data_IF_859430190766
#
_entry.id   IF_859430190766
#
_cell.length_a   1.000
_cell.length_b   1.000
_cell.length_c   1.000
_cell.angle_alpha   90.00
_cell.angle_beta   90.00
_cell.angle_gamma   90.00
#
_symmetry.space_group_name_H-M   'P 1'
#
loop_
_entity.id
_entity.type
_entity.pdbx_description
1 polymer ?
#
# COMPACT_ATOMS: atom_id res chain seq x y z
N UNK A 1 -18.64 30.48 8.82
CA UNK A 1 -18.32 29.71 9.70
C UNK A 1 -16.80 29.80 10.28
N UNK A 2 -16.64 30.91 11.42
CA UNK A 2 -15.51 31.05 11.56
C UNK A 2 -13.93 30.06 11.82
N UNK A 3 -14.73 28.73 11.72
CA UNK A 3 -13.56 28.04 11.54
C UNK A 3 -12.90 27.70 10.39
N UNK A 4 -13.93 27.80 9.62
CA UNK A 4 -13.82 27.87 7.81
C UNK A 4 -12.90 28.80 7.46
N UNK A 5 -12.70 30.06 8.17
CA UNK A 5 -12.35 30.96 8.08
C UNK A 5 -10.85 31.24 8.30
N UNK A 6 -10.96 30.70 9.76
CA UNK A 6 -9.80 30.30 10.29
C UNK A 6 -8.78 29.21 9.65
N UNK A 7 -9.35 28.21 8.92
CA UNK A 7 -8.64 27.14 8.23
C UNK A 7 -7.86 27.75 7.29
N UNK A 8 -8.78 28.33 6.59
CA UNK A 8 -8.29 29.02 4.94
C UNK A 8 -7.25 30.05 4.92
N UNK A 9 -7.23 31.47 5.83
CA UNK A 9 -6.62 32.27 5.89
C UNK A 9 -5.24 31.83 7.11
N UNK A 10 -5.49 31.25 8.02
CA UNK A 10 -4.16 30.95 9.09
C UNK A 10 -3.26 29.84 9.28
N UNK A 11 -4.40 28.46 8.80
CA UNK A 11 -3.92 27.10 9.13
C UNK A 11 -3.03 26.79 7.51
N UNK A 12 -3.62 26.72 6.65
CA UNK A 12 -3.61 26.28 5.11
C UNK A 12 -2.22 26.92 4.55
N UNK A 13 -2.13 28.20 4.95
CA UNK A 13 -0.76 28.82 4.01
C UNK A 13 0.63 28.44 4.97
N UNK A 14 0.09 28.29 6.21
CA UNK A 14 0.85 27.63 7.08
C UNK A 14 1.59 26.32 6.83
N UNK A 15 0.47 25.16 6.50
CA UNK A 15 0.87 23.80 6.61
C UNK A 15 1.56 23.12 5.20
N UNK A 16 3.09 23.04 5.12
CA UNK A 16 4.04 22.27 4.36
C UNK A 16 2.54 21.32 2.87
N UNK A 17 3.21 21.80 1.99
CA UNK A 17 2.73 21.11 0.91
C UNK A 17 2.69 19.03 1.10
N UNK A 18 3.18 18.74 1.51
CA UNK A 18 3.52 17.06 2.11
C UNK A 18 2.15 16.98 2.87
N UNK A 19 1.94 17.95 3.71
CA UNK A 19 0.91 17.63 5.02
C UNK A 19 -0.50 18.00 4.03
N UNK A 20 -0.58 18.44 2.87
CA UNK A 20 -1.91 19.01 2.15
C UNK A 20 -2.18 17.31 1.13
N UNK A 21 -2.03 16.43 2.24
CA UNK A 21 -2.45 14.91 1.49
C UNK A 21 -4.23 14.82 1.16
N UNK A 22 -5.03 15.01 0.39
CA UNK A 22 -6.09 14.49 -0.23
C UNK A 22 -6.30 12.83 0.12
N UNK A 23 -6.53 11.56 1.19
CA UNK A 23 -6.94 10.49 0.93
C UNK A 23 -7.17 9.93 -0.20
N UNK A 24 -8.59 10.39 -0.36
CA UNK A 24 -8.96 9.57 -1.38
C UNK A 24 -8.19 9.88 -2.81
N UNK A 25 -7.27 10.27 -3.24
CA UNK A 25 -6.62 10.50 -4.19
C UNK A 25 -5.93 9.25 -4.91
N UNK A 26 -4.96 8.59 -3.90
CA UNK A 26 -4.79 7.22 -3.91
C UNK A 26 -5.95 6.07 -4.65
N UNK A 27 -6.93 6.12 -3.86
CA UNK A 27 -8.15 5.08 -4.55
C UNK A 27 -8.57 5.68 -5.80
N UNK A 28 -8.61 6.78 -6.27
CA UNK A 28 -9.09 7.42 -7.63
C UNK A 28 -8.45 7.20 -8.46
N UNK A 29 -6.96 7.64 -8.05
CA UNK A 29 -5.73 7.75 -9.72
C UNK A 29 -5.16 6.17 -9.72
N UNK A 30 -4.65 5.44 -8.29
CA UNK A 30 -4.30 4.45 -8.24
C UNK A 30 -4.55 3.33 -7.89
N UNK A 31 -5.50 3.10 -7.50
CA UNK A 31 -6.52 1.54 -6.67
C UNK A 31 -7.30 1.84 -7.46
N UNK A 32 -8.50 2.75 -7.57
CA UNK A 32 -9.84 1.73 -7.95
C UNK A 32 -9.44 2.14 -9.90
N UNK A 33 -8.47 1.54 -10.20
CA UNK A 33 -8.70 0.79 -11.81
C UNK A 33 -8.42 -0.67 -11.91
N UNK A 34 -9.00 -0.70 -13.31
CA UNK A 34 -9.30 -1.95 -13.25
C UNK A 34 -8.60 -3.18 -13.63
N UNK A 35 -7.20 -3.00 -14.03
CA UNK A 35 -6.23 -3.66 -13.70
C UNK A 35 -5.64 -4.14 -12.27
N UNK A 36 -5.54 -3.40 -11.24
CA UNK A 36 -5.08 -3.68 -10.25
C UNK A 36 -6.15 -4.59 -9.36
N UNK A 37 -7.85 -3.79 -9.94
CA UNK A 37 -8.80 -4.80 -8.99
C UNK A 37 -8.72 -6.12 -9.75
N UNK A 38 -8.34 -6.50 -10.73
CA UNK A 38 -8.58 -7.88 -11.40
C UNK A 38 -6.88 -8.66 -10.97
N UNK A 39 -5.99 -7.98 -10.48
CA UNK A 39 -4.62 -8.44 -9.70
C UNK A 39 -5.57 -9.11 -8.15
N UNK A 40 -6.28 -7.99 -7.76
CA UNK A 40 -6.49 -7.99 -6.12
C UNK A 40 -7.23 -8.96 -5.64
N UNK A 41 -8.02 -9.33 -6.56
CA UNK A 41 -9.37 -10.11 -6.80
C UNK A 41 -8.70 -11.44 -7.27
N UNK A 42 -7.42 -11.52 -8.10
CA UNK A 42 -6.53 -13.00 -8.44
C UNK A 42 -5.89 -13.88 -6.66
N UNK A 43 -5.27 -12.46 -6.10
CA UNK A 43 -4.95 -12.38 -4.92
C UNK A 43 -5.58 -12.59 -3.68
N UNK A 44 -6.82 -12.58 -3.85
CA UNK A 44 -7.84 -11.95 -2.87
C UNK A 44 -7.88 -13.02 -1.78
N UNK A 45 -7.89 -14.53 -2.00
CA UNK A 45 -7.74 -15.60 -1.10
C UNK A 45 -6.46 -15.49 -0.57
N UNK A 46 -5.44 -15.21 -0.82
CA UNK A 46 -3.92 -14.83 -0.07
C UNK A 46 -4.37 -13.87 0.96
N UNK A 47 -4.65 -12.66 0.18
CA UNK A 47 -4.73 -11.63 0.65
C UNK A 47 -5.39 -11.56 2.45
N UNK A 48 -6.67 -12.23 2.11
CA UNK A 48 -7.35 -12.70 3.22
C UNK A 48 -7.05 -13.80 4.62
N UNK A 49 -6.48 -15.22 3.80
CA UNK A 49 -5.40 -15.60 5.04
C UNK A 49 -4.41 -14.98 5.65
N UNK A 50 -3.69 -14.18 4.71
CA UNK A 50 -2.67 -13.60 5.49
C UNK A 50 -3.03 -12.62 6.67
N UNK A 51 -4.24 -11.13 6.23
CA UNK A 51 -4.81 -11.13 7.00
C UNK A 51 -5.25 -11.81 8.73
N UNK A 52 -6.20 -12.89 8.11
CA UNK A 52 -6.38 -13.99 9.43
C UNK A 52 -5.16 -14.63 10.14
N UNK A 53 -4.26 -14.89 9.57
CA UNK A 53 -2.92 -15.52 10.24
C UNK A 53 -2.31 -14.37 11.04
N UNK A 54 -2.07 -13.17 10.89
CA UNK A 54 -1.23 -12.24 11.45
C UNK A 54 -2.04 -11.72 12.74
N UNK A 55 -3.66 -11.94 12.30
CA UNK A 55 -4.63 -10.97 13.73
C UNK A 55 -5.25 -12.46 14.54
N UNK A 56 -4.35 -13.89 14.39
CA UNK A 56 -4.98 -14.60 14.88
C UNK A 56 -5.16 -15.04 16.19
N UNK A 57 -4.43 -13.96 17.00
CA UNK A 57 -4.44 -13.87 18.60
C UNK A 57 -5.79 -13.30 18.77
N UNK A 58 -6.28 -12.30 18.27
CA UNK A 58 -7.64 -11.66 18.72
C UNK A 58 -8.94 -12.04 17.61
N UNK A 59 -9.55 -11.92 18.29
CA UNK A 59 -10.99 -12.24 17.66
C UNK A 59 -11.51 -11.10 17.53
N UNK A 60 -10.78 -9.91 16.80
CA UNK A 60 -11.42 -8.41 16.77
C UNK A 60 -11.77 -8.75 15.04
N UNK A 61 -12.57 -8.04 14.67
CA UNK A 61 -12.25 -7.45 12.82
C UNK A 61 -11.53 -6.78 12.77
N UNK A 62 -10.70 -5.86 13.35
CA UNK A 62 -9.36 -5.29 13.10
C UNK A 62 -8.11 -5.98 12.88
N UNK A 63 -7.59 -5.27 12.04
CA UNK A 63 -6.16 -5.48 11.97
C UNK A 63 -5.01 -4.22 12.65
N UNK A 64 -4.79 -4.71 13.68
CA UNK A 64 -4.03 -3.55 14.49
C UNK A 64 -2.08 -3.06 14.02
N UNK A 65 -1.82 -2.21 14.46
CA UNK A 65 -0.93 -1.69 13.97
C UNK A 65 0.46 -2.15 14.23
N UNK A 66 0.07 -3.32 15.68
CA UNK A 66 1.46 -4.32 15.78
C UNK A 66 1.42 -5.83 14.55
N UNK A 67 -0.23 -6.12 14.37
CA UNK A 67 -0.29 -6.48 13.20
C UNK A 67 0.28 -6.60 12.08
N UNK A 68 0.27 -5.06 11.37
CA UNK A 68 1.21 -4.74 10.41
C UNK A 68 2.38 -4.66 10.65
N UNK A 69 3.22 -4.32 11.26
CA UNK A 69 4.53 -4.30 11.69
C UNK A 69 5.15 -5.41 12.11
N UNK A 70 4.49 -6.81 12.79
CA UNK A 70 4.59 -8.26 12.62
C UNK A 70 4.70 -8.64 11.08
N UNK A 71 3.24 -8.20 10.55
CA UNK A 71 3.69 -8.70 8.97
C UNK A 71 5.24 -8.30 8.21
N UNK A 72 5.07 -6.69 8.19
CA UNK A 72 6.36 -6.22 7.57
C UNK A 72 7.75 -6.41 8.43
N UNK A 73 7.97 -6.88 9.24
CA UNK A 73 9.22 -7.38 10.15
C UNK A 73 9.05 -8.89 9.41
N UNK A 74 8.44 -10.25 9.70
CA UNK A 74 8.41 -11.32 8.91
C UNK A 74 8.28 -11.61 7.49
N UNK A 75 8.15 -10.51 6.31
CA UNK A 75 8.71 -10.67 5.32
C UNK A 75 9.86 -9.45 4.93
N UNK A 76 10.63 -9.04 5.84
CA UNK A 76 11.82 -8.54 5.68
C UNK A 76 11.63 -6.79 5.03
N UNK A 77 10.87 -6.76 5.50
CA UNK A 77 10.34 -5.50 4.70
C UNK A 77 10.83 -3.95 5.11
N UNK A 78 11.34 -4.30 6.55
CA UNK A 78 11.68 -3.18 7.31
C UNK A 78 12.79 -3.28 7.70
N UNK A 79 13.51 -2.22 7.65
CA UNK A 79 15.25 -2.02 7.79
C UNK A 79 16.03 -2.08 6.98
N UNK A 80 17.43 -1.76 6.92
CA UNK A 80 18.25 -1.09 6.45
C UNK A 80 19.53 -2.34 5.51
N UNK A 81 18.23 -3.27 4.75
CA UNK A 81 18.56 -4.66 3.93
C UNK A 81 18.00 -4.62 2.92
N UNK A 82 16.79 -5.32 2.94
CA UNK A 82 16.31 -5.63 2.15
C UNK A 82 14.91 -4.57 2.14
N UNK A 83 14.60 -3.88 3.08
CA UNK A 83 13.86 -3.42 3.68
C UNK A 83 13.86 -1.43 3.23
N UNK A 84 13.00 -1.78 2.09
CA UNK A 84 13.02 -0.19 1.09
C UNK A 84 12.01 0.75 2.10
N UNK A 85 11.32 0.03 3.66
CA UNK A 85 10.26 1.06 4.02
C UNK A 85 10.68 1.29 5.48
N UNK A 86 11.23 2.52 5.57
CA UNK A 86 11.40 2.89 7.63
C UNK A 86 10.29 2.57 8.10
N UNK A 87 10.33 2.62 9.47
CA UNK A 87 9.18 2.53 10.41
C UNK A 87 7.91 3.64 10.39
N UNK A 88 9.12 4.47 9.91
CA UNK A 88 7.96 5.74 10.01
C UNK A 88 6.74 5.92 8.71
N UNK A 89 7.40 5.71 7.54
CA UNK A 89 6.79 5.39 6.24
C UNK A 89 6.06 4.39 6.74
N UNK A 90 6.08 3.62 7.13
CA UNK A 90 5.08 2.01 7.50
C UNK A 90 4.51 2.60 8.54
N UNK A 91 4.22 3.09 9.29
CA UNK A 91 2.97 3.91 9.87
C UNK A 91 1.77 4.32 9.18
N UNK A 92 2.57 5.72 8.71
CA UNK A 92 1.97 6.12 7.45
C UNK A 92 1.26 5.77 6.41
N UNK A 93 1.44 4.45 5.88
CA UNK A 93 1.20 3.82 5.00
C UNK A 93 -0.31 3.16 5.86
N UNK A 94 -0.38 2.82 6.97
CA UNK A 94 -1.00 2.04 8.00
C UNK A 94 -2.08 3.16 7.99
N UNK A 95 -1.78 4.80 8.44
CA UNK A 95 -2.75 5.06 8.78
C UNK A 95 -3.80 6.10 7.49
N UNK A 96 -3.11 6.01 6.42
CA UNK A 96 -3.28 6.44 5.01
C UNK A 96 -4.40 5.68 4.66
N UNK A 97 -4.73 4.46 5.02
CA UNK A 97 -5.24 3.17 4.26
C UNK A 97 -6.17 3.04 5.33
N UNK A 98 -6.53 3.60 6.10
CA UNK A 98 -8.32 3.91 7.42
C UNK A 98 -9.01 4.54 6.30
N UNK A 99 -10.09 3.93 6.25
CA UNK A 99 -10.76 3.93 5.18
C UNK A 99 -12.20 5.35 6.62
N UNK A 100 -11.64 6.16 7.59
CA UNK A 100 -11.84 7.21 7.75
C UNK A 100 -13.85 7.39 7.70
N UNK A 101 -14.45 7.51 8.17
CA UNK A 101 -15.84 7.97 7.84
C UNK A 101 -15.91 9.13 9.11
N UNK A 102 -16.40 10.81 9.07
CA UNK A 102 -16.49 11.47 9.92
C UNK A 102 -17.25 11.45 11.97
N UNK A 103 -17.34 10.20 12.45
CA UNK A 103 -17.53 10.17 13.20
C UNK A 103 -16.69 9.50 14.52
N UNK A 104 -15.36 9.66 14.36
CA UNK A 104 -14.13 9.22 14.62
C UNK A 104 -14.17 8.77 16.64
N UNK A 105 -15.13 9.78 17.12
CA UNK A 105 -15.26 10.22 18.82
C UNK A 105 -16.19 8.83 19.13
N UNK A 106 -17.23 8.28 18.57
CA UNK A 106 -18.17 7.32 18.87
C UNK A 106 -17.56 5.53 18.83
N UNK A 107 -16.30 5.63 18.05
CA UNK A 107 -16.31 4.58 17.51
C UNK A 107 -14.76 4.48 17.10
N UNK A 108 -13.94 4.33 18.43
CA UNK A 108 -12.13 4.65 18.60
C UNK A 108 -11.89 3.45 18.14
N UNK A 109 -12.22 2.35 18.26
CA UNK A 109 -11.54 0.76 17.94
C UNK A 109 -11.32 0.98 16.30
N UNK A 110 -12.53 1.51 15.72
CA UNK A 110 -12.35 1.60 14.20
C UNK A 110 -11.57 2.91 13.63
N UNK A 111 -10.99 3.84 14.11
CA UNK A 111 -10.27 4.69 14.00
C UNK A 111 -8.34 4.25 14.44
N UNK A 112 -7.94 3.35 14.95
CA UNK A 112 -7.01 2.72 15.47
C UNK A 112 -6.42 1.65 14.23
N UNK A 113 -7.45 0.77 13.99
CA UNK A 113 -7.17 -0.42 13.50
C UNK A 113 -8.12 -0.81 11.40
N UNK A 114 -7.33 -1.49 10.79
CA UNK A 114 -7.75 -1.34 9.41
C UNK A 114 -8.78 -2.61 9.38
N UNK A 115 -9.60 -2.33 9.03
CA UNK A 115 -10.78 -3.52 8.41
C UNK A 115 -10.14 -4.01 7.07
N UNK A 116 -10.92 -5.52 6.36
CA UNK A 116 -10.03 -6.51 5.55
C UNK A 116 -9.45 -5.15 4.17
N UNK A 117 -10.58 -4.34 4.00
CA UNK A 117 -10.62 -3.54 2.58
C UNK A 117 -9.25 -2.27 3.11
N UNK A 118 -9.40 -2.05 4.10
CA UNK A 118 -8.15 -1.26 4.94
C UNK A 118 -6.71 -1.77 4.46
N UNK A 119 -6.83 -3.36 5.33
CA UNK A 119 -5.64 -3.48 4.81
C UNK A 119 -5.28 -4.13 3.11
N UNK A 120 -6.13 -3.98 2.33
CA UNK A 120 -5.62 -4.57 0.92
C UNK A 120 -5.17 -2.91 0.42
N UNK A 121 -5.97 -2.29 0.44
CA UNK A 121 -5.31 -0.69 0.66
C UNK A 121 -3.81 -0.55 1.08
N UNK A 122 -3.77 -0.53 2.63
CA UNK A 122 -1.90 -0.80 2.72
C UNK A 122 -1.46 -1.47 2.24
N UNK A 123 -1.48 -2.72 1.92
CA UNK A 123 -0.95 -3.43 0.72
C UNK A 123 -0.30 -2.93 -0.51
N UNK A 124 -1.61 -2.53 -1.09
CA UNK A 124 -1.37 -1.79 -2.62
C UNK A 124 -0.78 -0.64 -2.22
N UNK A 125 -1.05 0.88 -1.75
CA UNK A 125 0.27 1.84 -0.98
C UNK A 125 1.54 0.86 -0.80
N UNK A 126 1.69 0.06 -0.05
CA UNK A 126 3.20 -0.67 0.27
C UNK A 126 3.69 -0.99 -0.72
N UNK A 127 3.10 -1.65 -1.58
CA UNK A 127 3.57 -2.23 -3.21
C UNK A 127 3.75 -0.35 -4.49
N UNK A 128 3.36 0.24 -3.95
CA UNK A 128 3.43 1.27 -4.86
C UNK A 128 4.67 2.21 -4.11
N UNK A 129 4.95 1.61 -2.69
CA UNK A 129 6.71 2.75 -1.96
C UNK A 129 7.44 1.73 -2.08
N UNK A 130 7.79 0.11 -2.63
CA UNK A 130 8.68 -0.57 -2.75
C UNK A 130 9.25 -0.56 -4.49
N UNK A 131 10.13 -0.20 -4.49
CA UNK A 131 10.71 -0.33 -5.73
C UNK A 131 11.76 -1.46 -5.96
N UNK A 132 10.48 -2.36 -6.24
CA UNK A 132 11.09 -3.61 -6.92
C UNK A 132 12.06 -4.09 -7.98
N UNK A 133 13.14 -4.93 -7.96
CA UNK A 133 13.80 -4.88 -9.00
C UNK A 133 12.78 -5.46 -10.41
N UNK A 134 13.63 -5.37 -11.85
CA UNK A 134 12.64 -5.34 -12.72
C UNK A 134 12.71 -7.28 -12.79
N UNK A 135 11.60 -7.73 -13.39
CA UNK A 135 11.12 -9.24 -12.87
C UNK A 135 12.27 -10.31 -13.43
N UNK A 136 12.88 -9.63 -14.53
CA UNK A 136 14.09 -10.78 -14.62
C UNK A 136 15.25 -10.48 -13.79
N UNK A 137 15.34 -9.59 -13.12
CA UNK A 137 16.39 -9.81 -12.23
C UNK A 137 15.77 -10.67 -10.90
N UNK A 138 14.52 -10.19 -10.26
CA UNK A 138 14.39 -11.18 -9.55
C UNK A 138 14.27 -12.17 -10.04
N UNK A 139 14.04 -12.92 -10.76
CA UNK A 139 14.06 -14.11 -11.35
C UNK A 139 15.13 -14.73 -11.66
N UNK A 140 16.24 -14.10 -11.83
CA UNK A 140 17.61 -14.67 -11.88
C UNK A 140 17.91 -14.40 -10.35
N UNK A 141 17.68 -14.12 -9.67
CA UNK A 141 18.17 -13.86 -7.96
C UNK A 141 17.40 -14.66 -7.22
N UNK A 142 16.28 -14.74 -7.70
CA UNK A 142 15.31 -16.18 -7.03
C UNK A 142 16.08 -17.48 -6.99
N UNK A 143 16.32 -18.05 -8.84
CA UNK A 143 17.26 -19.11 -9.44
C UNK A 143 18.53 -18.83 -8.63
N UNK A 144 19.38 -17.92 -8.32
CA UNK A 144 20.61 -17.80 -7.44
C UNK A 144 20.40 -18.28 -6.63
N UNK A 145 19.92 -17.56 -5.36
CA UNK A 145 19.83 -17.72 -3.78
C UNK A 145 18.80 -18.53 -3.35
N UNK A 146 17.76 -19.14 -3.82
CA UNK A 146 16.56 -19.91 -3.20
C UNK A 146 16.79 -21.16 -4.13
N UNK A 147 17.22 -21.36 -5.26
CA UNK A 147 17.25 -22.60 -6.43
C UNK A 147 15.65 -22.58 -6.63
N UNK A 148 14.91 -22.11 -6.80
CA UNK A 148 13.44 -21.74 -7.20
C UNK A 148 13.01 -21.05 -8.35
N UNK A 149 12.70 -22.71 -9.52
CA UNK A 149 12.81 -21.78 -10.95
C UNK A 149 11.32 -20.91 -10.91
N UNK A 150 11.42 -19.45 -11.22
CA UNK A 150 10.76 -18.91 -11.11
C UNK A 150 9.38 -19.57 -12.41
N UNK A 151 9.76 -20.16 -13.58
CA UNK A 151 8.63 -20.87 -13.87
C UNK A 151 7.80 -21.52 -13.08
N UNK A 152 7.69 -22.08 -11.98
CA UNK A 152 6.79 -22.87 -11.45
C UNK A 152 5.60 -22.35 -10.90
N UNK A 153 5.71 -20.80 -10.69
CA UNK A 153 4.97 -20.10 -10.10
C UNK A 153 3.59 -19.76 -11.56
N UNK A 154 4.61 -19.74 -12.21
CA UNK A 154 3.35 -19.87 -13.45
C UNK A 154 2.54 -20.91 -13.78
N UNK A 155 3.60 -21.95 -13.86
CA UNK A 155 3.07 -23.65 -13.91
C UNK A 155 1.81 -23.63 -12.81
N UNK A 156 1.76 -23.23 -11.69
CA UNK A 156 0.80 -23.39 -10.87
C UNK A 156 -0.17 -22.59 -11.19
N UNK A 157 -0.40 -20.95 -11.83
CA UNK A 157 -1.51 -20.35 -11.76
C UNK A 157 -2.38 -21.13 -13.06
N UNK A 158 -1.40 -21.42 -13.59
CA UNK A 158 -2.33 -22.32 -15.36
C UNK A 158 -2.81 -23.74 -14.90
N UNK A 159 -1.98 -24.44 -13.80
CA UNK A 159 -2.87 -25.62 -13.14
C UNK A 159 -4.24 -26.13 -12.97
N UNK A 160 -4.85 -25.31 -13.15
CA UNK A 160 -5.97 -25.16 -12.83
C UNK A 160 -6.50 -25.46 -11.94
N UNK A 161 -8.36 -24.72 -11.42
CA UNK A 161 -8.63 -25.57 -9.88
C UNK A 161 -7.86 -26.32 -9.37
N UNK A 162 -7.18 -27.10 -8.51
CA UNK A 162 -7.01 -28.46 -8.11
C UNK A 162 -8.23 -29.05 -8.38
N UNK A 163 -8.66 -30.35 -8.69
CA UNK A 163 -9.27 -31.07 -8.77
C UNK A 163 -9.81 -30.99 -7.64
N UNK A 164 -11.18 -31.04 -7.16
CA UNK A 164 -11.70 -31.15 -6.05
C UNK A 164 -11.57 -32.01 -5.29
N UNK A 165 -10.77 -31.72 -4.12
CA UNK A 165 -10.51 -32.99 -2.93
C UNK A 165 -11.81 -33.81 -2.45
N UNK A 166 -11.90 -34.83 -3.35
CA UNK A 166 -13.22 -35.83 -3.29
C UNK A 166 -12.88 -36.48 -2.23
N UNK A 167 -13.74 -35.21 -0.91
CA UNK A 167 -14.21 -35.81 0.11
C UNK A 167 -15.01 -37.44 0.23
N UNK A 168 -14.55 -38.62 -0.56
CA UNK A 168 -14.93 -39.56 0.16
C UNK A 168 -15.01 -40.25 1.14
N UNK A 169 -15.83 -40.03 2.02
CA UNK A 169 -16.13 -40.73 3.18
C UNK A 169 -16.82 -40.31 4.48
N UNK A 170 -17.96 -39.83 4.59
CA UNK A 170 -18.97 -40.09 5.47
C UNK A 170 -20.20 -39.61 5.53
N UNK A 171 -20.87 -41.15 5.57
CA UNK A 171 -22.38 -41.54 5.71
C UNK A 171 -23.27 -40.58 6.34
N UNK A 172 -24.51 -40.33 5.93
CA UNK A 172 -26.12 -40.46 6.35
C UNK A 172 -25.94 -39.70 7.43
N UNK A 173 -26.87 -38.21 7.26
CA UNK A 173 -28.39 -37.97 7.81
C UNK A 173 -29.30 -37.28 6.57
N UNK A 174 -30.71 -37.64 6.93
CA UNK A 174 -31.57 -37.23 6.27
C UNK A 174 -32.89 -36.28 6.13
N UNK A 175 -33.20 -35.17 5.32
CA UNK A 175 -34.05 -34.79 5.41
C UNK A 175 -34.27 -33.08 6.05
N UNK A 176 -35.41 -32.51 5.26
CA UNK A 176 -35.70 -32.12 3.60
C UNK A 176 -36.07 -30.73 3.54
N UNK A 177 -35.58 -30.22 2.34
CA UNK A 177 -35.81 -29.32 1.29
C UNK A 177 -36.73 -28.52 1.85
N UNK A 178 -36.30 -27.24 1.22
CA UNK A 178 -37.49 -26.07 0.86
C UNK A 178 -36.72 -25.52 -0.41
N UNK A 179 -37.31 -25.69 -2.04
CA UNK A 179 -36.26 -24.86 -3.04
C UNK A 179 -36.89 -23.46 -3.07
N UNK A 180 -36.38 -22.25 -3.39
CA UNK A 180 -36.92 -21.29 -4.77
C UNK A 180 -35.46 -20.47 -5.31
N UNK A 181 -36.17 -21.09 -6.64
CA UNK A 181 -34.51 -20.74 -7.89
C UNK A 181 -34.60 -19.54 -7.86
N UNK A 182 -33.68 -19.34 -9.50
CA UNK A 182 -33.30 -18.40 -9.98
C UNK A 182 -32.02 -18.29 -10.54
N UNK A 183 -31.40 -18.73 -11.93
CA UNK A 183 -31.76 -18.56 -13.51
C UNK A 183 -30.92 -17.30 -13.03
N UNK A 184 -29.78 -16.14 -14.31
CA UNK A 184 -28.72 -17.23 -15.41
C UNK A 184 -28.36 -16.63 -15.53
N UNK A 185 -27.45 -17.47 -16.89
CA UNK A 185 -26.60 -17.33 -17.95
C UNK A 185 -25.07 -16.42 -17.42
N UNK A 186 -23.90 -16.58 -18.36
CA UNK A 186 -23.49 -17.27 -19.49
C UNK A 186 -22.73 -16.34 -19.89
N UNK A 187 -21.45 -16.35 -20.59
CA UNK A 187 -20.76 -15.87 -22.13
C UNK A 187 -19.45 -15.69 -21.57
N UNK A 188 -17.93 -16.56 -21.70
CA UNK A 188 -17.31 -16.57 -23.47
C UNK A 188 -16.69 -15.41 -23.25
N UNK A 189 -15.50 -15.57 -23.68
CA UNK A 189 -14.69 -15.88 -24.54
C UNK A 189 -14.07 -14.32 -25.28
N UNK A 190 -12.69 -13.40 -25.11
CA UNK A 190 -12.10 -14.09 -26.53
C UNK A 190 -11.03 -13.24 -25.85
N UNK A 191 -9.62 -13.32 -26.29
CA UNK A 191 -8.16 -13.05 -25.96
C UNK A 191 -8.14 -12.31 -27.23
N UNK A 192 -7.14 -11.19 -26.80
CA UNK A 192 -6.18 -10.79 -27.96
C UNK A 192 -5.54 -9.29 -27.85
N UNK A 193 -3.85 -9.50 -27.71
CA UNK A 193 -2.95 -8.10 -28.44
C UNK A 193 -2.78 -7.24 -27.66
N UNK A 194 -1.63 -7.18 -26.41
CA UNK A 194 -0.85 -6.56 -26.07
C UNK A 194 -0.10 -5.86 -27.23
N UNK A 195 0.02 -4.45 -27.68
CA UNK A 195 0.57 -3.51 -28.00
C UNK A 195 1.49 -2.66 -27.20
N UNK A 196 2.97 -3.00 -27.10
CA UNK A 196 3.49 -2.52 -26.50
C UNK A 196 4.10 -0.85 -26.62
N UNK A 197 3.81 0.53 -26.09
CA UNK A 197 3.83 1.80 -26.53
C UNK A 197 4.75 2.14 -25.57
N UNK A 198 5.78 3.08 -26.42
CA UNK A 198 7.07 3.33 -25.95
C UNK A 198 6.99 4.60 -25.03
N UNK A 199 7.63 4.87 -24.13
CA UNK A 199 7.53 6.18 -23.44
C UNK A 199 8.17 7.32 -24.81
N UNK A 200 7.38 8.10 -24.71
CA UNK A 200 8.00 8.91 -25.56
C UNK A 200 8.32 10.45 -24.00
N UNK A 201 9.87 10.95 -24.33
CA UNK A 201 9.76 11.93 -22.85
C UNK A 201 9.95 12.74 -23.30
N UNK A 202 9.27 13.55 -23.19
CA UNK A 202 9.24 15.39 -23.78
C UNK A 202 9.14 16.15 -22.73
N UNK A 203 10.76 16.74 -22.79
CA UNK A 203 11.44 17.55 -22.09
C UNK A 203 11.05 18.70 -21.65
N UNK A 204 10.50 18.93 -20.28
CA UNK A 204 9.76 20.44 -19.72
C UNK A 204 11.26 21.22 -19.55
N UNK A 205 11.06 22.48 -20.36
CA UNK A 205 12.48 23.36 -20.00
C UNK A 205 12.06 23.92 -18.69
N UNK A 206 13.19 23.83 -17.58
CA UNK A 206 12.87 24.76 -16.46
C UNK A 206 12.72 26.41 -16.39
N UNK A 207 12.84 27.03 -15.47
CA UNK A 207 12.80 28.15 -15.42
C UNK A 207 14.06 29.09 -15.12
N UNK A 208 14.46 29.81 -15.48
CA UNK A 208 15.98 29.95 -15.07
C UNK A 208 15.88 30.95 -13.60
N UNK A 209 17.11 30.70 -13.05
CA UNK A 209 17.40 31.50 -11.27
C UNK A 209 17.41 32.92 -11.98
N UNK A 210 16.84 33.76 -11.09
CA UNK A 210 16.99 35.34 -11.04
C UNK A 210 18.83 35.73 -10.13
N UNK A 211 19.18 36.66 -11.09
CA UNK A 211 20.47 37.17 -11.20
C UNK A 211 20.97 38.00 -9.58
N UNK A 212 22.31 37.05 -9.50
CA UNK A 212 22.87 37.63 -7.97
C UNK A 212 23.14 39.69 -8.31
N UNK A 213 22.39 40.41 -7.32
CA UNK A 213 22.93 41.32 -6.86
C UNK A 213 23.85 41.60 -5.96
N UNK A 214 25.62 41.75 -6.17
CA UNK A 214 25.96 42.39 -4.78
C UNK A 214 25.82 43.23 -4.21
N UNK A 215 26.42 43.47 -2.75
CA UNK A 215 26.71 44.81 -2.18
C UNK A 215 27.83 44.45 -1.50
N UNK A 216 29.37 44.97 -1.77
CA UNK A 216 29.85 45.82 -0.63
C UNK A 216 30.26 45.34 0.46
N UNK A 217 31.42 44.91 1.08
CA UNK A 217 31.99 45.50 1.67
C UNK A 217 31.47 45.83 3.11
N UNK A 218 32.17 45.68 3.70
CA UNK A 218 31.76 46.49 5.21
C UNK A 218 32.93 45.86 6.76
N UNK A 219 34.22 45.90 7.11
CA UNK A 219 34.87 45.29 7.90
C UNK A 219 34.67 46.52 9.06
N UNK A 220 33.90 46.07 10.15
CA UNK A 220 34.77 46.11 11.35
C UNK A 220 35.14 45.01 12.20
N UNK A 221 35.92 44.96 12.82
CA UNK A 221 36.31 43.94 14.08
C UNK A 221 36.24 44.37 15.06
N UNK A 222 35.55 43.87 16.20
CA UNK A 222 36.08 44.16 17.62
C UNK A 222 36.57 42.70 18.07
N UNK A 223 37.44 42.98 18.28
CA UNK A 223 38.36 41.70 19.61
C UNK A 223 37.87 42.16 21.04
N UNK A 224 37.39 41.48 21.98
CA UNK A 224 37.62 41.28 22.95
C UNK A 224 37.55 39.88 23.60
N UNK A 225 38.41 39.03 23.81
CA UNK A 225 39.79 38.59 25.09
C UNK A 225 38.63 38.79 26.49
N UNK A 226 38.90 37.71 27.11
CA UNK A 226 38.12 37.84 28.32
C UNK A 226 38.82 35.93 28.88
N UNK A 227 40.01 36.10 29.52
CA UNK A 227 40.51 35.39 30.00
C UNK A 227 40.22 35.39 31.88
N UNK A 228 40.29 34.22 32.77
CA UNK A 228 40.12 34.02 33.76
C UNK A 228 38.64 33.49 34.41
N UNK A 229 38.80 32.33 35.27
CA UNK A 229 39.57 31.43 35.93
C UNK A 229 38.82 30.55 37.07
N UNK A 230 39.79 29.76 37.76
CA UNK A 230 39.37 28.87 38.38
C UNK A 230 38.69 27.41 38.27
#
# INVERSE_FOLDING_TARGET
DAVALFMEDVVLPAVPAEALVEPNDFRRHRLYNKEVNDVLLEHMPLLQATHKLYKARDRTKFFWIEHWAALLDACRLLGPGLGQVDKAPAKLLFAWSQMSVSDELRRRKRAVGLQFMDFVEAVARLADALALPPEAELDAWLARELGVDPRRFDDAADAGPPAALSTSGAAANSAPATSTSGTAAAASANNASIKARALSTTNSKGPAPPAAGGTSTGSQGVSTGGSVGE
#
